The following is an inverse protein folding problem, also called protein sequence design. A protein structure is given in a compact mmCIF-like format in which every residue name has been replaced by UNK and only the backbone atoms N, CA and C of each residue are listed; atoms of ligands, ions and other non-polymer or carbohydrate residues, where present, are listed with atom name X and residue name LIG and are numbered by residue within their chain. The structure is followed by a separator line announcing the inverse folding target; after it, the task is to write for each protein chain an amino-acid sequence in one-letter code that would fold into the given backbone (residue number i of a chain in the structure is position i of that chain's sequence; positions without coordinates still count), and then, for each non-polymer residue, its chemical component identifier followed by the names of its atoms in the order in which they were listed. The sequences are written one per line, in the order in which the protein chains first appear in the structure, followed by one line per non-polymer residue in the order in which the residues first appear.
data_IF_219365816560
#
_entry.id   IF_219365816560
#
_cell.length_a   1.000
_cell.length_b   1.000
_cell.length_c   1.000
_cell.angle_alpha   90.00
_cell.angle_beta   90.00
_cell.angle_gamma   90.00
#
_symmetry.space_group_name_H-M   'P 1'
#
loop_
_entity.id
_entity.type
_entity.pdbx_description
1 polymer ?
#
# COMPACT_ATOMS: atom_id res chain seq x y z
N UNK A 1 4.56 23.19 0.60
CA UNK A 1 2.80 22.38 -0.02
C UNK A 1 3.25 21.86 -1.01
N UNK A 2 3.09 20.22 -0.40
CA UNK A 2 3.30 19.28 -1.70
C UNK A 2 1.84 19.28 -2.40
N UNK A 3 1.87 19.77 -3.89
CA UNK A 3 1.50 19.78 -4.90
C UNK A 3 0.66 18.32 -5.38
N UNK A 4 -0.61 18.62 -5.29
CA UNK A 4 -1.81 17.34 -5.73
C UNK A 4 -1.28 16.57 -6.83
N UNK A 5 -0.87 15.34 -6.84
CA UNK A 5 -0.28 15.03 -8.06
C UNK A 5 -1.27 14.85 -8.85
N UNK A 6 -2.87 14.84 -8.83
CA UNK A 6 -3.60 14.70 -10.17
C UNK A 6 -3.95 15.78 -10.41
N UNK A 7 -3.52 17.25 -9.82
CA UNK A 7 -3.73 18.25 -10.61
C UNK A 7 -2.42 18.54 -11.18
N UNK A 8 -1.33 18.40 -10.90
CA UNK A 8 -0.10 18.35 -12.02
C UNK A 8 0.16 17.06 -12.73
N UNK A 9 -0.26 16.37 -12.51
CA UNK A 9 0.66 14.82 -13.20
C UNK A 9 -0.58 14.37 -14.16
N UNK A 10 -2.07 14.07 -13.74
CA UNK A 10 -3.21 13.07 -14.12
C UNK A 10 -3.79 14.43 -15.14
N UNK A 11 -4.36 15.17 -14.37
CA UNK A 11 -5.48 15.91 -14.61
C UNK A 11 -4.61 16.90 -16.45
N UNK A 12 -3.65 17.31 -16.35
CA UNK A 12 -3.30 17.68 -17.98
C UNK A 12 -3.31 16.53 -19.10
N UNK A 13 -2.89 15.07 -18.62
CA UNK A 13 -3.11 14.24 -19.64
C UNK A 13 -4.41 13.83 -19.78
N UNK A 14 -5.28 13.78 -18.58
CA UNK A 14 -7.25 13.25 -19.15
C UNK A 14 -7.25 14.58 -19.81
N UNK A 15 -6.79 16.21 -19.90
CA UNK A 15 -7.42 16.67 -20.77
C UNK A 15 -6.96 16.74 -22.52
N UNK A 16 -5.80 16.01 -22.44
CA UNK A 16 -5.20 15.92 -23.62
C UNK A 16 -5.64 14.38 -24.19
N UNK A 17 -6.33 13.59 -23.60
CA UNK A 17 -6.82 12.43 -23.87
C UNK A 17 -8.37 12.03 -23.81
N UNK A 18 -8.83 11.96 -24.99
CA UNK A 18 -10.71 11.84 -24.62
C UNK A 18 -11.11 10.67 -23.99
N UNK A 19 -10.42 9.14 -24.20
CA UNK A 19 -10.72 8.18 -23.35
C UNK A 19 -10.21 8.10 -21.77
N UNK A 20 -8.87 8.76 -21.82
CA UNK A 20 -8.52 9.56 -20.17
C UNK A 20 -9.33 10.12 -19.14
N UNK A 21 -9.87 11.28 -20.16
CA UNK A 21 -10.67 12.40 -19.29
C UNK A 21 -12.42 11.48 -19.21
N UNK A 22 -12.80 10.79 -19.83
CA UNK A 22 -14.41 10.28 -19.17
C UNK A 22 -14.06 9.30 -18.66
N UNK A 23 -13.16 8.37 -18.60
CA UNK A 23 -12.84 7.31 -17.07
C UNK A 23 -12.89 8.00 -15.99
N UNK A 24 -11.78 9.54 -16.27
CA UNK A 24 -11.59 10.64 -14.77
C UNK A 24 -12.82 10.95 -14.62
N UNK A 25 -13.32 11.39 -15.34
CA UNK A 25 -14.94 12.05 -14.62
C UNK A 25 -15.79 10.79 -13.76
N UNK A 26 -15.67 9.88 -14.74
CA UNK A 26 -16.35 8.77 -14.09
C UNK A 26 -15.93 7.82 -12.53
N UNK A 27 -14.94 8.36 -12.54
CA UNK A 27 -13.99 8.14 -10.77
C UNK A 27 -14.70 9.13 -10.16
N UNK A 28 -14.37 10.50 -10.45
CA UNK A 28 -15.02 11.26 -10.34
C UNK A 28 -16.77 11.05 -9.40
N UNK A 29 -17.39 10.77 -10.29
CA UNK A 29 -18.74 10.19 -10.26
C UNK A 29 -19.01 8.86 -9.18
N UNK A 30 -18.46 8.13 -9.81
CA UNK A 30 -18.42 6.29 -8.87
C UNK A 30 -18.12 7.02 -7.21
N UNK A 31 -17.32 7.92 -6.84
CA UNK A 31 -16.74 8.71 -5.79
C UNK A 31 -18.18 9.37 -5.28
N UNK A 32 -18.38 10.21 -5.57
CA UNK A 32 -19.82 10.56 -4.98
C UNK A 32 -21.12 9.56 -5.15
N UNK A 33 -21.16 8.82 -5.83
CA UNK A 33 -22.39 7.94 -5.77
C UNK A 33 -22.13 6.48 -4.47
N UNK A 34 -20.85 6.37 -4.38
CA UNK A 34 -20.66 5.57 -3.72
C UNK A 34 -20.85 6.13 -1.76
N UNK A 35 -20.72 7.29 -2.14
CA UNK A 35 -21.07 8.20 -0.85
C UNK A 35 -22.52 8.64 -0.49
N UNK A 36 -23.21 8.18 -1.70
CA UNK A 36 -24.63 8.59 -1.61
C UNK A 36 -25.03 7.61 -1.18
N UNK A 37 -24.97 6.39 -1.62
CA UNK A 37 -25.28 4.85 -1.07
C UNK A 37 -26.41 5.03 -2.19
N UNK A 38 -26.80 4.81 -3.23
CA UNK A 38 -28.36 5.01 -3.67
C UNK A 38 -27.76 3.98 -5.18
N UNK A 39 -26.90 3.39 -5.43
CA UNK A 39 -26.84 2.72 -6.45
C UNK A 39 -25.33 3.64 -7.69
N UNK A 40 -25.40 3.22 -8.62
CA UNK A 40 -24.70 3.99 -10.19
C UNK A 40 -24.61 4.14 -11.05
N UNK A 41 -26.12 4.99 -11.23
CA UNK A 41 -26.42 5.06 -12.59
C UNK A 41 -26.09 6.17 -13.56
N UNK A 42 -25.07 7.20 -12.55
CA UNK A 42 -24.40 7.98 -13.64
C UNK A 42 -22.87 6.96 -13.88
N UNK A 43 -22.59 6.59 -13.55
CA UNK A 43 -21.18 6.18 -13.54
C UNK A 43 -21.65 4.91 -14.11
N UNK A 44 -22.34 4.05 -14.71
CA UNK A 44 -22.94 3.12 -15.42
C UNK A 44 -22.94 3.71 -16.64
N UNK A 45 -23.85 4.60 -16.68
CA UNK A 45 -24.38 6.09 -17.95
C UNK A 45 -22.83 6.18 -19.08
N UNK A 46 -21.76 6.69 -18.32
CA UNK A 46 -20.76 6.96 -18.77
C UNK A 46 -19.46 5.62 -18.81
N UNK A 47 -19.61 4.77 -18.30
CA UNK A 47 -19.30 3.45 -18.47
C UNK A 47 -19.54 2.99 -20.28
N UNK A 48 -20.87 3.20 -20.88
CA UNK A 48 -20.69 2.90 -21.50
C UNK A 48 -19.56 4.03 -22.94
N UNK A 49 -20.07 4.84 -22.87
CA UNK A 49 -18.93 5.57 -23.37
C UNK A 49 -17.27 5.51 -23.43
N UNK A 50 -17.21 5.15 -21.91
CA UNK A 50 -15.52 5.43 -21.56
C UNK A 50 -14.91 3.71 -22.31
N UNK A 51 -15.62 2.64 -22.37
CA UNK A 51 -15.37 1.88 -23.23
C UNK A 51 -15.40 1.69 -24.59
N UNK A 52 -16.49 2.58 -24.97
CA UNK A 52 -16.43 3.03 -26.21
C UNK A 52 -15.40 3.42 -26.84
N UNK A 53 -15.08 4.63 -26.16
CA UNK A 53 -13.57 4.91 -26.54
C UNK A 53 -12.09 4.38 -26.63
N UNK A 54 -11.74 3.69 -25.20
CA UNK A 54 -11.23 2.18 -25.17
C UNK A 54 -10.99 1.70 -26.16
N UNK A 55 -11.89 0.85 -26.58
CA UNK A 55 -12.17 -0.19 -27.57
C UNK A 55 -11.74 0.44 -28.80
N UNK A 56 -12.24 1.47 -29.64
CA UNK A 56 -11.66 2.37 -30.53
C UNK A 56 -9.70 2.54 -30.66
N UNK A 57 -9.46 3.17 -29.05
CA UNK A 57 -8.26 3.66 -29.34
C UNK A 57 -7.40 2.01 -29.29
N UNK A 58 -7.98 0.95 -28.68
CA UNK A 58 -7.36 -0.78 -29.24
C UNK A 58 -7.23 -1.08 -30.24
N UNK A 59 -8.73 -0.61 -31.11
CA UNK A 59 -8.53 -1.09 -32.44
C UNK A 59 -7.48 -0.91 -33.89
N UNK A 60 -6.61 0.39 -32.97
CA UNK A 60 -5.38 0.89 -33.04
C UNK A 60 -3.82 0.49 -32.92
N UNK A 61 -3.04 -0.19 -33.68
CA UNK A 61 -1.94 -0.51 -33.04
C UNK A 61 -1.00 0.20 -32.25
N UNK A 62 -1.62 1.80 -32.97
CA UNK A 62 -0.48 2.85 -31.95
C UNK A 62 -0.88 3.06 -31.08
N UNK A 63 -2.36 3.28 -31.04
CA UNK A 63 -3.15 3.89 -30.22
C UNK A 63 -3.00 2.92 -28.56
N UNK A 64 -3.26 1.62 -29.04
CA UNK A 64 -3.72 0.53 -28.13
C UNK A 64 -2.20 0.72 -26.77
N UNK A 65 -1.36 1.02 -27.37
CA UNK A 65 0.13 1.12 -26.26
C UNK A 65 0.55 2.21 -25.73
N UNK A 66 -0.36 3.44 -26.19
CA UNK A 66 -0.37 4.34 -24.94
C UNK A 66 -0.57 4.43 -24.23
N UNK A 67 0.16 5.40 -23.26
CA UNK A 67 -0.06 6.15 -21.85
C UNK A 67 -1.12 6.00 -21.04
N UNK A 68 -2.09 7.01 -22.05
CA UNK A 68 -3.58 7.31 -21.90
C UNK A 68 -4.32 5.84 -21.74
N UNK A 69 -4.30 5.15 -23.32
CA UNK A 69 -4.43 3.76 -23.14
C UNK A 69 -5.03 3.07 -21.64
N UNK A 70 -3.19 2.74 -21.22
CA UNK A 70 -2.98 2.31 -20.06
C UNK A 70 -3.63 2.64 -18.89
N UNK A 71 -3.58 3.77 -18.48
CA UNK A 71 -4.33 4.57 -17.98
C UNK A 71 -5.91 4.30 -17.45
N UNK A 72 -6.30 4.26 -18.85
CA UNK A 72 -7.82 4.19 -19.31
C UNK A 72 -8.05 2.83 -18.64
N UNK A 73 -7.55 1.71 -19.26
CA UNK A 73 -8.02 0.53 -19.09
C UNK A 73 -7.69 0.07 -17.71
N UNK A 74 -6.87 0.36 -17.12
CA UNK A 74 -6.54 0.50 -15.41
C UNK A 74 -7.05 1.61 -14.51
N UNK A 75 -8.11 2.27 -14.83
CA UNK A 75 -8.77 2.98 -14.06
C UNK A 75 -10.57 2.57 -14.28
N UNK A 76 -10.54 1.88 -15.28
CA UNK A 76 -11.83 1.13 -15.60
C UNK A 76 -11.78 -0.11 -14.55
N UNK A 77 -10.40 -0.83 -14.60
CA UNK A 77 -10.84 -1.41 -13.68
C UNK A 77 -11.25 -1.57 -12.47
N UNK A 78 -10.25 -0.28 -11.58
CA UNK A 78 -10.82 0.53 -10.56
C UNK A 78 -12.22 0.70 -10.40
N UNK A 79 -13.18 1.30 -11.33
CA UNK A 79 -14.41 1.68 -11.07
C UNK A 79 -15.12 0.48 -11.65
N UNK A 80 -14.93 -0.55 -12.16
CA UNK A 80 -15.25 -1.60 -11.99
C UNK A 80 -15.38 -2.70 -10.63
N UNK A 81 -14.51 -2.81 -10.10
CA UNK A 81 -14.17 -2.94 -8.85
C UNK A 81 -14.95 -2.43 -8.06
N UNK A 82 -14.82 -0.97 -7.96
CA UNK A 82 -15.67 -0.06 -6.59
C UNK A 82 -17.05 -0.14 -7.39
N UNK A 83 -17.51 -0.81 -7.99
CA UNK A 83 -18.97 -1.48 -7.86
C UNK A 83 -19.54 -2.71 -7.49
N UNK A 84 -18.54 -3.26 -7.12
CA UNK A 84 -18.78 -4.72 -6.94
C UNK A 84 -18.32 -5.76 -8.25
N UNK A 85 -18.02 -5.71 -9.22
CA UNK A 85 -17.92 -6.05 -10.84
C UNK A 85 -16.83 -6.31 -10.54
N UNK A 86 -16.31 -7.26 -9.79
CA UNK A 86 -14.75 -7.61 -9.82
C UNK A 86 -14.46 -8.91 -11.15
N UNK A 87 -15.01 -9.43 -11.47
CA UNK A 87 -14.75 -10.18 -13.22
C UNK A 87 -14.61 -8.85 -14.00
N UNK A 88 -15.24 -8.10 -14.41
CA UNK A 88 -15.09 -7.38 -15.63
C UNK A 88 -14.06 -6.74 -14.50
N UNK A 89 -13.59 -6.15 -13.75
CA UNK A 89 -12.09 -5.40 -13.44
C UNK A 89 -11.33 -6.51 -13.58
N UNK A 90 -11.09 -7.39 -13.59
CA UNK A 90 -9.97 -8.87 -13.83
C UNK A 90 -9.71 -9.05 -15.18
N UNK A 91 -10.77 -8.76 -16.26
CA UNK A 91 -10.52 -8.50 -17.42
C UNK A 91 -10.09 -7.07 -18.25
N UNK A 92 -10.26 -6.26 -17.31
CA UNK A 92 -9.65 -5.16 -17.46
C UNK A 92 -8.20 -5.05 -17.14
N UNK A 93 -7.38 -5.65 -15.65
CA UNK A 93 -6.51 -6.14 -15.20
C UNK A 93 -5.88 -6.82 -16.28
N UNK A 94 -6.54 -7.55 -16.69
CA UNK A 94 -5.63 -8.98 -17.62
C UNK A 94 -5.17 -8.24 -19.14
N UNK A 95 -6.02 -7.11 -20.04
CA UNK A 95 -6.04 -6.42 -20.84
C UNK A 95 -4.48 -5.91 -20.71
N UNK A 96 -4.62 -4.60 -19.74
CA UNK A 96 -3.68 -3.87 -19.25
C UNK A 96 -1.81 -5.18 -19.30
N UNK A 97 -1.54 -5.83 -18.51
CA UNK A 97 -0.70 -6.97 -18.45
C UNK A 97 -0.68 -7.01 -19.73
N UNK A 98 -1.05 -7.61 -20.36
CA UNK A 98 -0.82 -7.70 -22.15
C UNK A 98 -0.45 -6.40 -22.79
N UNK A 99 -0.70 -5.25 -22.92
CA UNK A 99 -0.28 -4.27 -23.53
C UNK A 99 1.23 -3.87 -22.47
N UNK A 100 1.86 -4.16 -21.05
CA UNK A 100 2.50 -3.65 -20.43
C UNK A 100 3.54 -4.75 -20.96
N UNK A 101 2.88 -5.95 -21.29
CA UNK A 101 3.97 -7.04 -21.97
C UNK A 101 4.31 -6.43 -23.94
N UNK A 102 3.42 -6.32 -24.18
CA UNK A 102 3.84 -5.75 -25.45
C UNK A 102 4.95 -4.22 -25.32
N UNK A 103 4.44 -3.65 -24.37
CA UNK A 103 5.68 -2.66 -24.11
C UNK A 103 7.20 -3.24 -23.12
N UNK A 104 7.44 -4.32 -23.03
CA UNK A 104 8.98 -4.86 -22.58
C UNK A 104 8.41 -5.26 -21.28
N UNK A 105 7.44 -4.48 -20.56
CA UNK A 105 7.55 -4.77 -19.31
C UNK A 105 6.84 -3.66 -18.26
N UNK A 106 6.60 -3.81 -17.20
CA UNK A 106 6.40 -2.82 -16.48
C UNK A 106 7.80 -1.85 -15.88
N UNK A 107 9.02 -1.66 -15.75
CA UNK A 107 9.92 -1.20 -16.09
C UNK A 107 9.98 -0.19 -17.44
N UNK A 108 9.96 -0.78 -18.28
CA UNK A 108 9.86 -0.29 -19.90
C UNK A 108 9.02 0.61 -19.64
N UNK A 109 7.80 0.32 -19.08
CA UNK A 109 6.43 1.48 -19.14
C UNK A 109 7.38 2.82 -18.07
N UNK A 110 8.16 2.76 -17.05
CA UNK A 110 8.07 3.30 -16.27
C UNK A 110 9.28 4.41 -16.34
N UNK A 111 10.19 4.03 -17.71
CA UNK A 111 11.44 4.61 -18.45
C UNK A 111 10.13 5.57 -18.63
N UNK A 112 9.44 5.11 -19.55
CA UNK A 112 8.61 6.40 -20.96
C UNK A 112 7.79 6.77 -20.15
N UNK A 113 7.13 6.25 -18.95
CA UNK A 113 6.08 7.44 -18.21
C UNK A 113 6.13 6.80 -16.56
N UNK A 114 6.54 7.27 -15.98
CA UNK A 114 6.16 6.97 -14.26
C UNK A 114 5.33 6.60 -13.48
N UNK A 115 4.30 7.97 -14.04
CA UNK A 115 3.16 7.89 -13.69
C UNK A 115 2.09 6.75 -13.91
N UNK A 116 2.63 6.24 -15.24
CA UNK A 116 1.85 4.86 -15.97
C UNK A 116 2.16 3.89 -15.20
N UNK A 117 3.53 3.50 -15.58
CA UNK A 117 3.97 2.29 -14.31
C UNK A 117 3.56 2.05 -12.90
N UNK A 118 3.14 3.42 -12.68
CA UNK A 118 2.74 3.21 -11.02
C UNK A 118 1.71 2.90 -10.89
N UNK A 119 0.92 3.69 -11.42
CA UNK A 119 -1.08 3.53 -11.13
C UNK A 119 -0.92 2.01 -12.19
N UNK A 120 -0.54 1.44 -13.06
CA UNK A 120 -0.87 0.05 -13.33
C UNK A 120 -0.24 -0.68 -12.33
N UNK A 121 0.78 -0.64 -11.49
CA UNK A 121 1.00 -1.19 -10.47
C UNK A 121 0.16 -1.48 -9.36
N UNK A 122 0.17 -0.32 -8.68
CA UNK A 122 -0.75 0.38 -7.59
C UNK A 122 -1.76 -0.38 -8.10
N UNK A 123 -3.12 0.13 -9.16
CA UNK A 123 -4.54 -0.24 -9.30
C UNK A 123 -4.40 -1.69 -9.26
N UNK A 124 -3.46 -2.57 -10.15
CA UNK A 124 -3.52 -4.06 -10.16
C UNK A 124 -3.40 -4.39 -8.87
N UNK A 125 -2.25 -4.52 -8.00
CA UNK A 125 -2.52 -4.78 -6.82
C UNK A 125 -3.48 -4.84 -5.73
N UNK A 126 -4.39 -3.44 -5.54
CA UNK A 126 -5.76 -3.48 -5.27
C UNK A 126 -6.52 -3.64 -5.85
N UNK A 127 -7.15 -3.87 -6.51
CA UNK A 127 -8.08 -4.47 -7.24
C UNK A 127 -8.27 -6.19 -7.63
N UNK A 128 -6.75 -6.63 -6.91
CA UNK A 128 -7.52 -7.80 -7.16
C UNK A 128 -6.36 -8.61 -5.94
N UNK A 129 -6.41 -7.93 -5.33
CA UNK A 129 -5.91 -8.09 -3.49
C UNK A 129 -4.33 -8.73 -3.12
N UNK A 130 -4.08 -9.17 -4.65
CA UNK A 130 -1.90 -9.58 -4.63
C UNK A 130 -1.82 -8.50 -5.44
N UNK A 131 -0.27 -8.64 -5.77
CA UNK A 131 0.75 -8.02 -6.69
C UNK A 131 0.62 -8.98 -7.98
N UNK A 132 0.40 -8.19 -9.06
CA UNK A 132 0.30 -8.44 -10.26
C UNK A 132 1.80 -8.46 -11.03
N UNK A 133 2.46 -7.96 -10.62
CA UNK A 133 3.64 -8.00 -11.11
C UNK A 133 4.99 -8.57 -10.16
N UNK A 134 5.89 -8.56 -10.66
CA UNK A 134 7.27 -9.04 -9.72
C UNK A 134 8.00 -7.79 -9.44
N UNK A 135 8.59 -7.98 -8.56
CA UNK A 135 9.51 -7.13 -8.09
C UNK A 135 11.35 -7.18 -8.77
N UNK A 136 11.95 -6.13 -8.82
CA UNK A 136 13.49 -6.36 -9.29
C UNK A 136 13.84 -6.13 -8.48
N UNK A 137 15.05 -7.56 -8.37
CA UNK A 137 16.87 -7.30 -7.58
C UNK A 137 16.72 -6.52 -6.98
N UNK A 138 17.79 -6.30 -5.88
CA UNK A 138 18.65 -5.33 -5.22
C UNK A 138 19.52 -4.60 -6.24
N UNK A 139 19.82 -5.17 -6.99
CA UNK A 139 21.09 -4.23 -8.41
C UNK A 139 19.21 -3.78 -9.58
N UNK A 140 18.63 -3.35 -9.59
CA UNK A 140 17.33 -2.85 -10.31
C UNK A 140 17.92 -3.91 -11.44
N UNK A 141 17.66 -5.07 -11.78
CA UNK A 141 17.41 -5.89 -12.73
C UNK A 141 16.43 -6.34 -12.89
N UNK A 142 15.68 -6.84 -14.05
CA UNK A 142 14.10 -7.10 -14.11
C UNK A 142 13.03 -6.32 -15.02
N UNK A 143 11.72 -7.02 -15.32
CA UNK A 143 10.88 -6.10 -15.90
C UNK A 143 9.82 -5.99 -14.73
N UNK A 144 9.96 -6.03 -13.82
CA UNK A 144 9.08 -5.78 -12.26
C UNK A 144 8.92 -4.24 -11.94
N UNK A 145 8.10 -4.19 -10.98
CA UNK A 145 8.34 -2.99 -10.29
C UNK A 145 9.65 -2.44 -9.29
N UNK A 146 10.35 -1.76 -10.12
CA UNK A 146 11.83 -1.51 -9.57
C UNK A 146 11.88 -0.66 -8.20
N UNK A 147 13.33 -1.04 -7.39
CA UNK A 147 13.48 0.03 -6.23
C UNK A 147 13.67 1.46 -6.35
N UNK A 148 13.23 1.83 -5.49
CA UNK A 148 14.19 3.75 -5.46
C UNK A 148 15.32 3.49 -5.32
N UNK A 149 15.87 4.68 -5.55
CA UNK A 149 17.16 5.14 -5.11
C UNK A 149 17.13 4.96 -3.75
N UNK A 150 16.36 5.27 -2.58
CA UNK A 150 16.86 5.71 -0.84
C UNK A 150 16.45 4.06 -0.99
N UNK A 151 15.95 3.14 -1.47
CA UNK A 151 16.29 1.51 -1.19
C UNK A 151 16.97 0.79 -0.97
N UNK A 152 17.68 1.44 -2.70
CA UNK A 152 19.25 1.00 -2.83
C UNK A 152 20.21 1.57 -1.80
N UNK A 153 20.44 2.69 -1.50
CA UNK A 153 21.17 3.28 -0.94
C UNK A 153 20.74 2.92 0.47
N UNK A 154 20.17 2.54 1.06
CA UNK A 154 19.42 1.64 2.48
C UNK A 154 20.39 0.32 2.31
N UNK A 155 20.88 -0.10 1.11
CA UNK A 155 21.48 -1.81 1.38
C UNK A 155 22.81 -1.29 2.53
N UNK A 156 22.95 0.05 2.99
CA UNK A 156 24.61 0.25 3.46
C UNK A 156 23.89 0.05 5.16
N UNK A 157 22.96 0.06 4.99
CA UNK A 157 22.64 -0.07 6.58
C UNK A 157 22.48 -1.86 6.76
N UNK A 158 22.63 -2.59 6.11
CA UNK A 158 23.04 -3.76 6.32
C UNK A 158 24.14 -4.66 7.03
N UNK A 159 25.34 -3.38 6.63
CA UNK A 159 26.35 -3.95 7.12
C UNK A 159 26.77 -4.19 8.60
N UNK A 160 25.48 -3.12 9.19
CA UNK A 160 25.73 -3.48 11.10
C UNK A 160 24.10 -4.12 11.54
N UNK A 161 24.72 -5.00 12.54
CA UNK A 161 23.66 -5.75 12.94
C UNK A 161 22.52 -4.89 13.24
N UNK A 162 21.43 -5.08 12.81
CA UNK A 162 20.03 -4.57 13.74
C UNK A 162 19.93 -5.19 15.21
N UNK A 163 19.92 -4.59 16.02
CA UNK A 163 19.37 -5.30 17.34
C UNK A 163 18.36 -5.86 17.64
N UNK A 164 17.40 -5.07 16.88
CA UNK A 164 16.03 -5.36 16.43
C UNK A 164 15.60 -7.22 16.02
N UNK A 165 16.47 -7.24 15.08
CA UNK A 165 16.40 -8.14 13.85
C UNK A 165 16.94 -9.04 14.56
N UNK A 166 18.24 -9.10 15.25
CA UNK A 166 19.04 -10.40 16.22
C UNK A 166 17.91 -10.65 17.14
N UNK A 167 17.64 -9.79 18.24
CA UNK A 167 16.73 -10.44 19.29
C UNK A 167 15.49 -11.61 18.76
N UNK A 168 14.71 -10.72 17.64
CA UNK A 168 13.38 -11.37 16.74
C UNK A 168 13.43 -12.56 16.67
N UNK A 169 14.70 -13.12 15.62
CA UNK A 169 15.11 -13.99 15.59
C UNK A 169 14.44 -13.98 13.56
N UNK A 170 14.00 -12.96 12.83
CA UNK A 170 13.29 -12.92 11.78
C UNK A 170 13.83 -13.38 10.76
N UNK A 171 13.20 -13.94 10.11
CA UNK A 171 13.49 -14.48 8.45
C UNK A 171 14.19 -13.39 7.89
N UNK A 172 15.59 -13.95 6.83
CA UNK A 172 15.93 -13.19 6.10
C UNK A 172 15.63 -12.21 5.79
N UNK A 173 14.41 -12.55 4.71
CA UNK A 173 13.92 -11.81 3.77
C UNK A 173 12.77 -10.16 4.78
N UNK A 174 12.61 -10.70 5.79
CA UNK A 174 11.61 -9.76 6.57
C UNK A 174 12.81 -8.78 7.14
N UNK A 175 13.99 -9.07 7.66
CA UNK A 175 14.75 -9.11 8.42
C UNK A 175 15.49 -7.71 7.52
N UNK A 176 15.85 -8.31 5.80
CA UNK A 176 16.43 -7.12 5.23
C UNK A 176 15.29 -6.05 4.54
N UNK A 177 13.77 -6.16 4.82
CA UNK A 177 13.08 -5.24 4.87
C UNK A 177 12.98 -4.46 5.84
N UNK A 178 12.79 -4.41 6.72
CA UNK A 178 12.86 -3.60 8.22
C UNK A 178 14.19 -3.38 8.40
N UNK A 179 15.38 -3.67 8.36
CA UNK A 179 16.53 -2.65 8.49
C UNK A 179 16.84 -1.63 7.24
N UNK A 180 16.21 -2.39 6.22
CA UNK A 180 15.97 -0.65 4.82
C UNK A 180 15.01 0.35 5.31
N UNK A 181 13.94 -0.23 5.99
CA UNK A 181 12.59 0.49 6.28
C UNK A 181 12.87 1.43 7.14
N UNK A 182 13.69 0.45 8.75
CA UNK A 182 13.99 1.83 9.52
C UNK A 182 15.54 3.19 9.14
N UNK A 183 16.36 2.13 8.34
CA UNK A 183 17.37 3.08 7.67
C UNK A 183 17.03 4.29 7.19
N UNK A 184 15.82 4.25 6.53
CA UNK A 184 15.60 5.26 5.29
C UNK A 184 14.35 6.19 6.45
N UNK A 185 13.44 5.42 7.07
CA UNK A 185 12.42 6.15 7.74
C UNK A 185 12.92 7.16 9.44
N UNK A 186 14.04 6.49 9.76
CA UNK A 186 14.50 7.18 11.15
C UNK A 186 15.69 8.04 10.69
N UNK A 187 16.34 8.72 9.12
CA UNK A 187 16.94 9.80 8.65
C UNK A 187 16.49 11.34 9.68
N UNK A 188 17.19 12.08 10.09
CA UNK A 188 16.66 13.00 9.75
C UNK A 188 15.99 13.81 8.42
N UNK A 189 14.90 14.22 8.37
CA UNK A 189 14.12 14.92 7.51
C UNK A 189 13.95 14.09 6.16
N UNK A 190 13.58 12.45 6.79
CA UNK A 190 13.05 11.50 5.97
C UNK A 190 11.86 12.01 5.15
N UNK A 191 11.10 13.00 5.46
CA UNK A 191 9.41 13.03 5.07
C UNK A 191 9.56 14.37 3.99
N UNK A 192 11.08 15.05 4.23
CA UNK A 192 11.27 15.67 3.42
C UNK A 192 11.87 15.35 1.92
N UNK A 193 13.22 14.07 1.83
CA UNK A 193 13.49 13.28 1.29
C UNK A 193 12.92 12.72 0.54
N UNK A 194 11.11 11.73 1.22
CA UNK A 194 10.72 10.94 0.31
C UNK A 194 9.67 11.75 -0.38
N UNK A 195 9.53 12.83 0.22
CA UNK A 195 8.55 13.67 -1.01
C UNK A 195 7.42 13.53 -1.93
N UNK A 196 7.64 12.73 -3.17
CA UNK A 196 6.19 12.15 -3.64
C UNK A 196 6.82 10.79 -4.37
N UNK A 197 8.46 10.16 -3.25
CA UNK A 197 9.00 8.99 -3.96
C UNK A 197 8.06 8.17 -2.81
N UNK A 198 7.49 8.85 -1.47
CA UNK A 198 6.68 7.60 -1.22
C UNK A 198 5.84 6.55 -1.19
N UNK A 199 5.44 7.17 -2.68
CA UNK A 199 4.65 6.33 -3.69
C UNK A 199 5.28 5.00 -4.05
N UNK A 200 6.26 5.52 -4.58
CA UNK A 200 7.15 4.32 -5.13
C UNK A 200 8.02 3.41 -4.38
N UNK A 201 8.06 4.28 -3.32
CA UNK A 201 8.77 3.19 -2.24
C UNK A 201 7.66 2.33 -2.13
N UNK A 202 6.70 2.90 -1.43
CA UNK A 202 5.54 2.19 -0.73
C UNK A 202 4.73 1.31 -1.79
N UNK A 203 4.50 1.60 -2.98
CA UNK A 203 4.54 0.51 -3.98
C UNK A 203 5.47 -1.18 -4.28
N UNK A 204 6.98 -0.42 -4.10
CA UNK A 204 8.11 -1.64 -4.45
C UNK A 204 7.74 -2.39 -2.81
N UNK A 205 7.54 -1.59 -1.22
CA UNK A 205 7.31 -2.23 -0.37
C UNK A 205 6.51 -3.43 -0.53
N UNK A 206 5.65 -2.80 -0.59
CA UNK A 206 4.14 -3.72 -0.32
C UNK A 206 3.81 -4.88 -1.59
N UNK A 207 4.75 -4.35 -2.48
CA UNK A 207 4.79 -5.84 -3.45
C UNK A 207 5.81 -6.33 -3.24
N UNK A 208 6.99 -6.49 -2.56
CA UNK A 208 7.98 -6.96 -2.22
C UNK A 208 7.21 -7.96 -0.99
N UNK A 209 6.63 -7.65 -0.26
CA UNK A 209 6.08 -7.65 1.29
C UNK A 209 4.65 -8.82 0.93
N UNK A 210 3.84 -8.54 0.14
CA UNK A 210 3.47 -9.40 -0.64
C UNK A 210 3.15 -10.97 -1.41
N UNK A 211 4.48 -10.74 -1.98
CA UNK A 211 4.91 -11.68 -2.89
C UNK A 211 5.76 -12.53 -1.83
N UNK A 212 6.20 -12.71 -0.92
CA UNK A 212 6.79 -13.26 0.07
C UNK A 212 5.80 -14.31 0.44
N UNK A 213 6.00 -15.55 0.77
CA UNK A 213 4.93 -16.76 1.20
C UNK A 213 4.56 -16.22 2.34
N UNK A 214 3.33 -16.60 2.82
CA UNK A 214 3.15 -16.96 4.72
C UNK A 214 4.33 -17.77 5.20
N UNK A 215 4.91 -16.93 6.40
CA UNK A 215 5.87 -17.37 7.16
C UNK A 215 5.39 -18.24 8.54
N UNK A 216 4.27 -19.24 8.56
CA UNK A 216 3.52 -20.11 9.65
C UNK A 216 4.27 -20.47 11.00
N UNK A 217 6.04 -20.65 10.67
CA UNK A 217 6.88 -21.20 11.38
C UNK A 217 7.51 -19.72 12.34
N UNK A 218 7.02 -18.76 11.82
CA UNK A 218 7.69 -17.68 12.15
C UNK A 218 6.89 -16.64 12.82
N UNK A 219 5.82 -16.50 13.72
CA UNK A 219 4.64 -15.28 14.22
C UNK A 219 5.17 -13.87 13.85
N UNK A 220 6.31 -14.11 14.56
CA UNK A 220 6.80 -12.34 14.64
C UNK A 220 7.25 -12.18 12.94
N UNK A 221 7.84 -12.82 12.33
CA UNK A 221 8.10 -11.91 11.07
C UNK A 221 7.17 -12.18 10.44
N UNK A 222 5.82 -13.01 10.39
CA UNK A 222 4.42 -13.29 9.67
C UNK A 222 3.80 -11.85 9.96
N UNK A 223 3.60 -11.56 11.26
CA UNK A 223 3.33 -10.25 11.62
C UNK A 223 3.54 -9.48 11.55
N UNK A 224 4.85 -9.04 11.36
CA UNK A 224 5.83 -7.46 11.15
C UNK A 224 5.77 -7.61 9.57
N UNK A 225 5.76 -8.86 8.58
CA UNK A 225 5.10 -9.15 7.50
C UNK A 225 4.19 -8.10 6.91
N UNK A 226 3.16 -8.48 7.78
CA UNK A 226 1.79 -8.27 7.40
C UNK A 226 1.16 -6.62 8.04
N UNK A 227 2.03 -5.78 9.35
CA UNK A 227 1.86 -5.03 9.70
C UNK A 227 2.81 -3.95 9.00
N UNK A 228 4.32 -4.04 8.59
CA UNK A 228 4.96 -3.52 7.92
C UNK A 228 3.86 -3.25 6.48
N UNK A 229 3.01 -4.07 5.52
CA UNK A 229 2.40 -4.12 4.44
C UNK A 229 1.37 -2.67 4.77
N UNK A 230 0.75 -3.07 6.08
CA UNK A 230 -0.61 -2.21 6.36
C UNK A 230 0.25 -0.80 6.82
N UNK A 231 1.02 -0.56 7.52
CA UNK A 231 2.02 0.77 7.91
C UNK A 231 2.61 1.12 6.54
N UNK A 232 3.03 0.32 5.73
CA UNK A 232 3.23 1.66 4.12
C UNK A 232 1.69 1.76 3.53
N UNK A 233 0.62 1.15 3.82
CA UNK A 233 -0.32 1.84 2.89
C UNK A 233 -1.52 2.92 3.92
N UNK A 234 -0.94 2.96 5.09
CA UNK A 234 -1.23 3.73 6.35
C UNK A 234 -0.52 5.08 5.90
N UNK A 235 0.98 5.20 5.53
CA UNK A 235 1.86 6.25 5.80
C UNK A 235 1.46 7.36 4.02
N UNK A 236 1.08 5.82 3.10
CA UNK A 236 1.09 6.37 1.67
C UNK A 236 -0.53 7.25 1.89
N UNK A 237 -1.30 6.40 2.17
CA UNK A 237 -2.71 6.47 2.37
C UNK A 237 -3.60 6.91 1.03
N UNK A 238 -5.17 6.87 0.77
CA UNK A 238 -5.55 7.15 0.16
C UNK A 238 -5.96 8.13 -0.78
N UNK A 239 -4.73 8.70 -1.59
CA UNK A 239 -5.02 9.69 -2.39
C UNK A 239 -6.06 9.58 -3.62
N UNK A 240 -5.89 8.44 -3.92
CA UNK A 240 -7.16 7.96 -5.39
C UNK A 240 -7.92 7.14 -4.77
N UNK A 241 -7.48 5.63 -4.04
CA UNK A 241 -7.91 4.64 -4.13
C UNK A 241 -8.01 4.40 -2.63
N UNK A 242 -9.42 3.54 -2.39
CA UNK A 242 -9.34 3.15 -0.90
C UNK A 242 -8.54 1.76 -1.12
N UNK A 243 -7.54 1.76 0.26
CA UNK A 243 -6.93 0.47 0.54
C UNK A 243 -7.77 -0.62 1.06
N UNK A 244 -9.03 -0.35 1.62
CA UNK A 244 -9.36 -0.94 2.49
C UNK A 244 -9.74 -2.57 2.55
N UNK A 245 -9.98 -2.86 1.42
CA UNK A 245 -9.99 -4.72 0.72
C UNK A 245 -8.79 -5.35 1.00
N UNK A 246 -7.66 -4.61 0.54
CA UNK A 246 -6.47 -5.07 0.46
C UNK A 246 -5.88 -5.04 2.01
N UNK A 247 -6.11 -4.14 2.76
CA UNK A 247 -5.76 -3.87 3.93
C UNK A 247 -6.67 -5.07 4.77
N UNK A 248 -8.33 -4.75 5.38
CA UNK A 248 -8.79 -6.29 5.29
C UNK A 248 -7.97 -7.43 5.51
N UNK A 249 -7.99 -7.75 4.04
CA UNK A 249 -7.26 -9.37 3.62
C UNK A 249 -6.14 -9.49 4.62
N UNK A 250 -5.74 -8.63 4.48
CA UNK A 250 -3.83 -8.78 5.40
C UNK A 250 -4.08 -8.50 6.69
N UNK A 251 -5.42 -7.83 7.42
CA UNK A 251 -5.48 -8.11 8.67
C UNK A 251 -6.19 -9.13 9.00
N UNK A 252 -6.58 -10.34 8.27
CA UNK A 252 -7.24 -11.22 8.71
C UNK A 252 -6.49 -12.21 9.06
N UNK A 253 -5.22 -12.02 8.07
CA UNK A 253 -4.10 -13.02 8.08
C UNK A 253 -3.28 -13.07 9.27
N UNK A 254 -3.07 -11.47 9.64
CA UNK A 254 -2.22 -11.35 10.63
C UNK A 254 -2.86 -11.12 12.27
N UNK A 255 -4.20 -11.14 12.28
CA UNK A 255 -4.88 -11.51 13.51
C UNK A 255 -5.33 -13.12 13.52
N UNK A 256 -4.29 -14.16 12.72
CA UNK A 256 -4.68 -15.42 12.84
C UNK A 256 -3.35 -16.01 13.28
N UNK A 257 -2.27 -14.83 13.59
CA UNK A 257 -1.13 -15.35 14.28
C UNK A 257 -0.94 -14.28 15.24
N UNK A 258 -1.29 -13.15 15.70
CA UNK A 258 -0.82 -12.52 17.08
C UNK A 258 -1.05 -12.92 18.29
N UNK A 259 -2.35 -14.19 18.64
CA UNK A 259 -1.96 -14.59 19.60
C UNK A 259 -0.59 -15.58 19.83
N UNK A 260 -0.25 -15.69 19.23
CA UNK A 260 1.73 -16.69 18.94
C UNK A 260 2.42 -14.91 19.40
N UNK A 261 2.00 -13.83 19.03
CA UNK A 261 3.13 -13.18 19.31
C UNK A 261 2.84 -12.53 21.24
N UNK A 262 2.02 -12.77 21.29
CA UNK A 262 1.36 -12.10 22.95
C UNK A 262 1.67 -13.07 23.83
N UNK A 263 1.78 -14.44 23.61
CA UNK A 263 2.61 -15.50 23.91
C UNK A 263 3.95 -15.62 24.68
N UNK A 264 5.09 -14.25 23.95
CA UNK A 264 6.37 -14.15 24.13
C UNK A 264 6.71 -13.02 25.13
N UNK A 265 5.84 -12.41 25.84
CA UNK A 265 5.75 -11.05 26.36
C UNK A 265 6.80 -11.32 27.40
N UNK A 266 7.82 -10.24 27.99
CA UNK A 266 8.85 -9.90 28.91
C UNK A 266 10.23 -9.46 28.38
N UNK A 267 10.33 -9.59 27.07
CA UNK A 267 11.54 -8.55 26.11
C UNK A 267 11.11 -7.56 26.01
N UNK A 268 11.84 -6.75 25.94
CA UNK A 268 11.31 -5.24 25.36
C UNK A 268 11.41 -4.85 24.23
N UNK A 269 11.78 -6.02 23.67
CA UNK A 269 11.57 -5.69 21.99
C UNK A 269 10.71 -6.71 21.81
N UNK A 270 10.05 -7.91 21.95
CA UNK A 270 8.29 -8.52 21.78
C UNK A 270 7.82 -7.84 21.86
N UNK A 271 7.70 -7.12 23.40
CA UNK A 271 6.65 -5.76 23.64
C UNK A 271 6.51 -4.97 22.81
N UNK A 272 7.70 -4.17 22.35
CA UNK A 272 7.75 -2.73 21.46
C UNK A 272 6.71 -3.74 20.22
N UNK A 273 7.20 -4.75 19.51
CA UNK A 273 7.01 -5.65 18.12
C UNK A 273 5.06 -5.31 18.80
N UNK A 274 4.90 -6.24 19.78
CA UNK A 274 3.20 -6.24 20.48
C UNK A 274 2.55 -5.23 20.10
N UNK A 275 2.98 -3.67 20.71
CA UNK A 275 2.52 -2.36 20.63
C UNK A 275 2.55 -2.21 19.30
N UNK A 276 3.37 -1.98 18.51
CA UNK A 276 3.62 -1.68 17.19
C UNK A 276 2.58 -2.46 16.54
N UNK A 277 2.55 -3.69 15.97
CA UNK A 277 1.58 -5.06 15.88
C UNK A 277 0.10 -4.10 15.78
N UNK A 278 -0.20 -3.83 17.01
CA UNK A 278 -1.78 -4.03 17.70
C UNK A 278 -1.67 -2.36 17.17
N UNK A 279 -1.10 -0.88 17.36
CA UNK A 279 -1.16 -0.03 16.67
C UNK A 279 -1.39 0.38 15.31
N UNK A 280 -0.75 -0.51 14.38
CA UNK A 280 -1.08 -0.74 13.06
C UNK A 280 -2.20 -1.50 12.52
N UNK A 281 -2.79 -2.05 13.11
CA UNK A 281 -3.73 -2.92 13.24
C UNK A 281 -5.08 -2.10 13.52
N UNK A 282 -5.16 -1.05 14.55
CA UNK A 282 -6.02 -0.55 14.82
C UNK A 282 -5.99 0.48 14.07
N UNK A 283 -5.04 1.20 14.33
CA UNK A 283 -5.23 2.36 12.61
C UNK A 283 -5.76 1.67 10.99
N UNK A 284 -5.61 0.65 10.70
CA UNK A 284 -5.82 -0.02 9.29
C UNK A 284 -7.29 -0.94 9.47
N UNK A 285 -7.81 -1.35 10.85
CA UNK A 285 -9.33 -2.06 10.60
C UNK A 285 -10.54 -1.08 10.64
N UNK A 286 -11.59 -1.18 9.34
CA UNK A 286 -12.86 -0.73 9.22
C UNK A 286 -14.06 -1.67 9.62
N UNK A 287 -13.70 -2.38 9.96
CA UNK A 287 -15.02 -3.87 10.10
C UNK A 287 -14.78 -3.68 11.66
N UNK A 288 -15.99 -3.39 12.37
CA UNK A 288 -16.33 -2.61 13.80
C UNK A 288 -16.05 -3.79 14.53
N UNK A 289 -16.39 -4.94 14.10
CA UNK A 289 -15.55 -6.67 14.99
C UNK A 289 -14.26 -6.47 15.07
N UNK A 290 -13.52 -6.23 13.98
CA UNK A 290 -11.94 -6.17 14.26
C UNK A 290 -11.54 -4.89 15.30
N UNK A 291 -12.27 -3.72 14.77
CA UNK A 291 -11.94 -2.37 15.59
C UNK A 291 -12.01 -2.69 16.80
N UNK A 292 -12.96 -3.37 17.05
CA UNK A 292 -12.89 -3.96 19.08
C UNK A 292 -12.22 -5.02 19.46
N UNK A 293 -12.05 -5.57 18.80
CA UNK A 293 -11.10 -6.92 19.07
C UNK A 293 -10.10 -6.41 19.12
N UNK A 294 -9.34 -5.76 18.14
CA UNK A 294 -7.95 -4.99 17.89
C UNK A 294 -7.59 -4.01 19.39
N UNK A 295 -8.83 -3.01 19.51
CA UNK A 295 -8.88 -2.16 20.71
C UNK A 295 -8.87 -2.50 21.95
N UNK A 296 -9.30 -3.76 22.23
CA UNK A 296 -9.68 -4.57 23.23
C UNK A 296 -7.80 -5.05 23.56
N UNK A 297 -7.40 -6.16 22.90
CA UNK A 297 -6.11 -6.18 22.65
C UNK A 297 -5.05 -5.46 22.90
N UNK A 298 -4.85 -4.14 22.45
CA UNK A 298 -4.16 -3.09 22.97
C UNK A 298 -4.45 -2.71 23.97
N UNK A 299 -5.41 -2.56 24.28
CA UNK A 299 -5.86 -2.17 26.33
C UNK A 299 -5.33 -3.37 26.99
N UNK A 300 -5.50 -4.68 26.54
CA UNK A 300 -5.03 -5.58 27.54
C UNK A 300 -3.19 -5.27 27.35
N UNK A 301 -2.62 -5.14 26.49
CA UNK A 301 -0.69 -5.14 26.13
C UNK A 301 -0.75 -3.65 26.93
N UNK A 302 -0.98 -3.01 26.58
CA UNK A 302 -1.14 -1.60 27.36
C UNK A 302 -0.89 -1.49 28.89
N UNK A 303 -1.80 -2.11 29.52
CA UNK A 303 -2.25 -2.60 31.12
C UNK A 303 -0.90 -3.33 31.46
N UNK A 304 -0.58 -4.65 30.48
CA UNK A 304 -0.06 -5.38 31.09
C UNK A 304 1.70 -4.69 31.02
N UNK A 305 2.09 -4.13 30.24
CA UNK A 305 3.31 -3.32 30.25
C UNK A 305 3.63 -1.48 30.94
N UNK A 306 1.87 -1.27 31.91
CA UNK A 306 2.17 -0.32 32.26
C UNK A 306 2.01 0.83 31.43
N UNK A 307 1.55 1.34 30.52
CA UNK A 307 1.64 2.08 29.54
C UNK A 307 0.28 3.41 30.24
N UNK A 308 1.12 4.46 30.20
CA UNK A 308 -0.12 4.95 30.82
C UNK A 308 -0.41 6.78 29.10
N UNK A 309 0.56 6.68 28.83
CA UNK A 309 0.38 8.11 27.90
C UNK A 309 1.09 7.64 26.61
N UNK A 310 0.93 8.84 25.53
CA UNK A 310 1.03 8.43 24.03
C UNK A 310 2.64 8.10 24.14
N UNK A 311 3.23 9.11 25.04
CA UNK A 311 4.94 9.46 25.02
C UNK A 311 5.24 7.57 25.53
N UNK A 312 4.93 6.87 25.97
CA UNK A 312 5.02 5.36 26.66
C UNK A 312 4.55 4.96 25.19
N UNK A 313 3.76 4.72 24.46
CA UNK A 313 3.28 3.92 22.75
C UNK A 313 4.51 4.61 22.02
N UNK A 314 4.57 5.79 21.59
CA UNK A 314 5.75 6.40 20.76
C UNK A 314 7.16 5.63 20.71
N UNK A 315 7.12 5.65 22.18
CA UNK A 315 8.90 4.60 22.68
C UNK A 315 8.63 3.62 21.59
N UNK A 316 7.70 2.64 22.00
CA UNK A 316 7.54 1.19 21.40
C UNK A 316 7.48 1.24 19.81
N UNK A 317 7.09 2.35 19.20
CA UNK A 317 6.75 2.39 17.87
C UNK A 317 7.82 3.18 17.04
N UNK A 318 8.68 3.54 17.76
CA UNK A 318 10.29 4.00 17.66
C UNK A 318 11.34 2.82 17.25
N UNK A 319 11.22 2.33 18.49
CA UNK A 319 11.98 0.76 18.58
C UNK A 319 11.68 -0.14 17.47
N UNK A 320 10.74 -0.22 17.02
CA UNK A 320 10.19 -1.00 15.78
C UNK A 320 10.04 -0.20 14.34
N UNK A 321 8.89 0.77 13.97
CA UNK A 321 9.17 1.15 12.58
C UNK A 321 8.56 2.70 12.76
N UNK A 322 9.24 3.42 12.57
CA UNK A 322 8.26 4.63 13.06
C UNK A 322 8.73 6.00 11.95
N UNK A 323 8.21 6.52 11.05
CA UNK A 323 7.75 8.01 10.01
C UNK A 323 6.74 8.64 10.80
N UNK A 324 7.55 10.32 11.66
CA UNK A 324 6.90 11.32 11.65
C UNK A 324 5.77 11.62 10.55
N UNK A 325 4.95 11.59 10.71
CA UNK A 325 3.28 12.10 9.20
C UNK A 325 2.70 12.79 9.90
N UNK A 326 1.95 13.80 9.51
CA UNK A 326 0.65 14.14 9.49
C UNK A 326 -0.31 12.92 10.04
N UNK A 327 0.21 11.71 9.28
CA UNK A 327 -0.88 10.74 9.89
C UNK A 327 -0.45 9.62 11.37
N UNK A 328 0.66 10.16 11.39
CA UNK A 328 0.72 10.50 12.92
C UNK A 328 0.04 10.56 14.52
N UNK A 329 -0.83 11.69 13.93
CA UNK A 329 -2.25 11.89 14.83
C UNK A 329 -3.55 10.90 14.64
N UNK A 330 -3.27 9.94 14.01
CA UNK A 330 -4.69 9.42 14.01
C UNK A 330 -4.05 8.14 15.00
N UNK A 331 -2.64 7.56 14.78
CA UNK A 331 -2.32 6.69 15.88
C UNK A 331 -2.63 7.17 17.22
N UNK A 332 -1.92 8.50 17.24
CA UNK A 332 -1.95 9.19 18.46
C UNK A 332 -3.85 9.38 19.50
N UNK A 333 -5.01 9.87 18.44
CA UNK A 333 -6.40 9.64 19.11
C UNK A 333 -6.40 8.54 19.10
N UNK A 334 -6.41 7.51 18.60
CA UNK A 334 -6.66 5.69 18.89
C UNK A 334 -5.81 5.77 20.16
N UNK A 335 -4.86 6.08 20.72
CA UNK A 335 -4.04 5.31 21.60
C UNK A 335 -4.74 6.13 22.60
N UNK A 336 -4.92 7.67 22.92
CA UNK A 336 -5.48 8.84 23.98
C UNK A 336 -6.86 7.53 24.26
N UNK A 337 -7.97 7.54 23.36
CA UNK A 337 -9.37 6.47 23.39
C UNK A 337 -8.83 5.41 24.17
N UNK A 338 -7.47 4.52 23.82
CA UNK A 338 -7.54 3.44 24.42
C UNK A 338 -6.83 3.17 26.06
N UNK A 339 -5.88 4.24 26.18
CA UNK A 339 -5.57 4.36 27.59
C UNK A 339 -6.37 4.94 28.71
N UNK A 340 -7.46 5.68 28.12
CA UNK A 340 -8.87 5.58 29.19
C UNK A 340 -9.13 5.10 29.46
#
# INVERSE_FOLDING_TARGET
MMSNPFIVSWWPLALADQALFHVSIQTASLDEERRAQRGFPISELLMADSVSLVRKKIGSSLLAIQDETLNSVVTLAAIEHGKGNIDASRVHIDGAKRIVGIRGGIDQVKQASPLTARMIAWVSLLVTGSPQYPVQDDIAIGDGVAPTLQWLLAATFLETQDPVVLALQLEPDIADILTRLRGIFHQPDALAFLGTELHDLTCFVVHKLLLIPPLPNSPQSECLRCAMALYMLIIHGTTYYTHTELANTIIQRLKSQLPALAGKAGSVLFDSLQIWVLSVTVASATDPTDVQWFTYSAKIAANAMGLQSWDDVIAHLRNVLWLETERAEIFRQQWDAILT
#
